data_IF_306087349233
#
_entry.id   IF_306087349233
#
_cell.length_a   1.000
_cell.length_b   1.000
_cell.length_c   1.000
_cell.angle_alpha   90.00
_cell.angle_beta   90.00
_cell.angle_gamma   90.00
#
_symmetry.space_group_name_H-M   'P 1'
#
loop_
_entity.id
_entity.type
_entity.pdbx_description
1 polymer ?
#
# COMPACT_ATOMS: atom_id res chain seq x y z
N UNK A 1 6.24 -16.40 4.92
CA UNK A 1 4.99 -15.88 6.29
C UNK A 1 5.93 -15.66 7.44
N UNK A 2 6.21 -17.31 7.75
CA UNK A 2 6.63 -18.14 8.85
C UNK A 2 7.46 -16.71 10.02
N UNK A 3 8.49 -15.98 9.04
CA UNK A 3 9.48 -15.27 9.99
C UNK A 3 8.85 -13.75 10.03
N UNK A 4 7.64 -13.14 9.66
CA UNK A 4 6.84 -12.46 9.39
C UNK A 4 5.96 -12.47 10.40
N UNK A 5 5.58 -13.54 10.79
CA UNK A 5 4.57 -13.53 11.87
C UNK A 5 5.23 -13.95 13.04
N UNK A 6 6.25 -14.18 12.91
CA UNK A 6 7.17 -14.10 14.10
C UNK A 6 7.62 -12.74 14.73
N UNK A 7 8.11 -12.51 14.15
CA UNK A 7 8.16 -10.99 13.94
C UNK A 7 7.14 -10.08 14.23
N UNK A 8 6.57 -10.51 13.96
CA UNK A 8 5.21 -9.49 14.82
C UNK A 8 4.43 -9.91 16.25
N UNK A 9 4.52 -11.31 16.33
CA UNK A 9 4.51 -11.77 17.76
C UNK A 9 5.87 -11.45 18.71
N UNK A 10 6.91 -11.39 18.02
CA UNK A 10 7.96 -11.00 18.80
C UNK A 10 8.03 -9.34 19.57
N UNK A 11 7.07 -8.24 18.35
CA UNK A 11 6.77 -7.42 18.57
C UNK A 11 5.39 -6.61 19.07
N UNK A 12 4.65 -7.96 19.49
CA UNK A 12 3.07 -7.30 19.99
C UNK A 12 2.69 -6.70 18.93
N UNK A 13 2.72 -6.99 18.14
CA UNK A 13 1.82 -6.60 17.02
C UNK A 13 0.93 -7.11 16.45
N UNK A 14 0.69 -8.43 16.52
CA UNK A 14 -0.75 -9.05 16.36
C UNK A 14 -0.79 -9.66 18.05
N UNK A 15 -2.24 -10.75 17.97
CA UNK A 15 -2.86 -11.30 18.88
C UNK A 15 -2.56 -12.73 18.81
N UNK A 16 -1.81 -13.08 19.72
CA UNK A 16 -1.07 -14.37 19.48
C UNK A 16 -1.82 -15.50 20.27
N UNK A 17 -2.90 -15.22 21.06
CA UNK A 17 -4.20 -16.00 21.35
C UNK A 17 -5.41 -15.39 20.47
N UNK A 18 -5.35 -16.71 19.78
CA UNK A 18 -6.56 -16.82 18.43
C UNK A 18 -6.63 -18.30 18.10
N UNK A 19 -7.91 -18.68 17.88
CA UNK A 19 -7.86 -20.12 16.99
C UNK A 19 -7.88 -19.79 15.40
N UNK A 20 -6.94 -20.76 15.32
CA UNK A 20 -6.96 -21.05 14.17
C UNK A 20 -6.97 -22.35 13.32
N UNK A 21 -6.85 -22.71 12.31
CA UNK A 21 -7.25 -24.00 11.37
C UNK A 21 -6.14 -24.85 12.23
N UNK A 22 -5.01 -24.31 12.68
CA UNK A 22 -3.58 -25.26 13.19
C UNK A 22 -4.32 -25.69 15.06
N UNK A 23 -5.25 -24.77 15.72
CA UNK A 23 -5.47 -25.03 16.91
C UNK A 23 -5.51 -23.42 17.15
N UNK A 24 -5.09 -23.64 18.85
CA UNK A 24 -5.13 -22.45 19.55
C UNK A 24 -3.79 -21.66 19.20
N UNK A 25 -3.41 -20.62 19.02
CA UNK A 25 -2.10 -19.94 19.11
C UNK A 25 -2.04 -19.53 17.72
N UNK A 26 -1.38 -17.89 17.59
CA UNK A 26 -0.54 -18.23 16.29
C UNK A 26 0.88 -18.69 15.81
N UNK A 27 1.52 -19.13 16.60
CA UNK A 27 2.43 -19.16 16.92
C UNK A 27 2.73 -20.59 15.31
N UNK A 28 1.81 -21.68 15.50
CA UNK A 28 1.85 -22.44 14.49
C UNK A 28 2.11 -21.77 13.28
N UNK A 29 2.00 -20.43 12.63
CA UNK A 29 2.10 -20.32 11.31
C UNK A 29 3.25 -19.33 11.28
N UNK A 30 4.45 -19.72 12.58
CA UNK A 30 5.67 -19.25 12.39
C UNK A 30 6.19 -20.35 12.24
N UNK A 31 5.54 -21.86 11.87
CA UNK A 31 6.60 -22.95 11.04
C UNK A 31 6.78 -23.20 10.18
N UNK A 32 7.50 -23.78 9.54
CA UNK A 32 7.58 -24.14 7.74
C UNK A 32 7.43 -25.27 7.31
N UNK A 33 6.59 -25.76 6.34
CA UNK A 33 6.74 -27.01 5.88
C UNK A 33 8.01 -27.12 5.28
N UNK A 34 8.94 -28.32 5.12
CA UNK A 34 9.62 -29.03 4.32
C UNK A 34 9.55 -29.94 3.73
N UNK A 35 10.20 -30.40 2.75
CA UNK A 35 10.26 -31.91 1.99
C UNK A 35 11.70 -32.32 2.38
N UNK A 36 11.63 -33.32 3.06
CA UNK A 36 12.67 -34.38 3.73
C UNK A 36 13.11 -34.97 2.11
N UNK A 37 14.12 -35.52 1.66
CA UNK A 37 14.62 -36.56 1.07
C UNK A 37 14.48 -37.93 0.66
N UNK A 38 13.67 -38.26 1.88
CA UNK A 38 13.12 -39.57 2.04
C UNK A 38 11.38 -39.25 1.38
N UNK A 39 11.13 -38.56 1.41
CA UNK A 39 9.89 -38.10 0.76
C UNK A 39 8.46 -37.58 1.82
N UNK A 40 9.23 -37.43 2.94
CA UNK A 40 7.90 -36.87 4.52
C UNK A 40 8.42 -35.61 4.22
N UNK A 41 7.12 -35.09 5.14
CA UNK A 41 7.00 -33.31 5.45
C UNK A 41 7.75 -33.46 7.07
N UNK A 42 8.88 -32.41 7.00
CA UNK A 42 9.02 -31.97 8.00
C UNK A 42 8.85 -30.81 8.34
N UNK A 43 8.49 -30.55 9.62
CA UNK A 43 7.96 -28.78 10.06
C UNK A 43 9.05 -28.81 11.25
N UNK A 44 9.32 -27.39 11.19
CA UNK A 44 10.72 -26.83 11.77
C UNK A 44 10.77 -24.97 11.90
N UNK A 45 10.90 -24.18 13.05
CA UNK A 45 10.60 -23.07 13.34
C UNK A 45 10.87 -22.41 12.00
N UNK A 46 10.65 -21.24 11.53
CA UNK A 46 11.39 -20.21 10.25
C UNK A 46 12.13 -19.40 10.86
N UNK A 47 13.38 -19.43 9.62
CA UNK A 47 14.22 -18.63 10.12
C UNK A 47 14.75 -17.99 11.15
N UNK A 48 14.82 -17.44 11.98
CA UNK A 48 15.47 -16.36 13.02
C UNK A 48 16.10 -14.98 12.59
N UNK A 49 16.39 -15.30 11.25
CA UNK A 49 17.07 -13.88 10.16
C UNK A 49 16.44 -14.25 8.77
N UNK A 50 16.25 -12.91 8.48
CA UNK A 50 15.93 -12.52 7.02
C UNK A 50 16.93 -13.51 5.99
N UNK A 51 16.40 -13.84 4.86
CA UNK A 51 17.04 -14.32 3.73
C UNK A 51 17.90 -13.22 3.24
N UNK A 52 17.03 -11.77 3.26
CA UNK A 52 17.48 -10.49 2.33
C UNK A 52 16.70 -9.80 3.07
N UNK A 53 17.61 -9.05 3.85
CA UNK A 53 17.34 -7.75 4.02
C UNK A 53 17.00 -6.88 3.83
N UNK A 54 17.28 -6.68 2.38
CA UNK A 54 16.67 -5.69 1.10
C UNK A 54 15.62 -5.71 0.51
N UNK A 55 14.58 -6.89 0.90
CA UNK A 55 13.43 -7.47 0.47
C UNK A 55 12.56 -7.45 1.33
N UNK A 56 12.97 -8.11 2.63
CA UNK A 56 11.93 -8.66 3.66
C UNK A 56 13.15 -8.45 5.18
N UNK A 57 12.43 -6.75 5.62
CA UNK A 57 13.81 -6.32 7.17
C UNK A 57 12.95 -6.90 8.30
N UNK A 58 13.56 -7.11 9.20
CA UNK A 58 13.02 -7.88 10.94
C UNK A 58 12.23 -6.15 11.12
N UNK A 59 11.29 -6.22 12.53
CA UNK A 59 10.86 -5.24 13.09
C UNK A 59 11.75 -4.43 14.09
N UNK A 60 13.23 -4.13 14.07
CA UNK A 60 13.99 -3.77 14.82
C UNK A 60 14.69 -2.61 13.90
N UNK A 61 14.79 -3.18 12.41
CA UNK A 61 15.24 -2.96 11.37
C UNK A 61 14.32 -2.37 10.05
N UNK A 62 12.95 -2.33 10.67
CA UNK A 62 11.65 -1.82 9.42
C UNK A 62 12.22 -0.98 7.93
N UNK A 63 11.41 -1.05 6.99
CA UNK A 63 12.15 0.16 6.17
C UNK A 63 11.62 1.57 6.28
N UNK A 64 10.18 1.29 7.06
CA UNK A 64 9.37 2.64 7.72
C UNK A 64 9.17 2.80 8.84
N UNK A 65 8.75 3.31 9.48
CA UNK A 65 8.48 3.07 11.19
C UNK A 65 6.72 3.33 10.68
N UNK A 66 6.16 3.24 10.18
CA UNK A 66 4.40 3.13 9.97
C UNK A 66 4.06 2.05 8.63
N UNK A 67 3.05 1.54 7.85
CA UNK A 67 2.44 0.92 7.42
C UNK A 67 2.01 2.35 5.96
N UNK A 68 2.54 3.57 6.20
CA UNK A 68 2.14 4.73 5.04
C UNK A 68 0.81 4.90 5.01
N UNK A 69 -0.13 4.25 5.50
CA UNK A 69 -1.46 4.69 5.12
C UNK A 69 -2.40 5.28 5.94
N UNK A 70 -2.71 6.84 5.63
CA UNK A 70 -3.38 7.80 6.22
C UNK A 70 -4.85 7.80 5.50
N UNK A 71 -5.61 8.18 7.03
CA UNK A 71 -7.05 8.83 6.82
C UNK A 71 -7.10 9.78 6.67
N UNK A 72 -7.67 10.87 5.64
CA UNK A 72 -8.45 11.95 5.17
C UNK A 72 -9.48 12.03 5.87
N UNK A 73 -9.78 13.54 6.58
CA UNK A 73 -11.07 13.84 6.49
C UNK A 73 -11.37 15.31 6.65
N UNK A 74 -12.54 16.01 5.74
CA UNK A 74 -12.86 17.07 5.68
C UNK A 74 -14.19 17.27 4.87
N UNK A 75 -14.22 18.62 4.33
CA UNK A 75 -15.75 18.58 3.93
C UNK A 75 -15.84 18.00 2.62
N UNK A 76 -14.81 17.27 1.85
CA UNK A 76 -15.09 16.38 0.48
C UNK A 76 -15.84 14.81 0.88
N UNK A 77 -15.62 14.70 2.44
CA UNK A 77 -15.99 13.20 3.25
C UNK A 77 -14.51 12.87 4.07
N UNK A 78 -14.34 11.55 3.37
CA UNK A 78 -13.59 10.70 4.23
C UNK A 78 -12.63 9.63 3.06
N UNK A 79 -11.33 9.66 2.93
CA UNK A 79 -10.92 9.19 2.03
C UNK A 79 -9.41 7.93 2.81
N UNK A 80 -8.73 7.57 2.27
CA UNK A 80 -7.37 6.98 2.40
C UNK A 80 -6.38 7.34 1.53
N UNK A 81 -4.89 7.95 1.95
CA UNK A 81 -4.21 7.81 1.17
C UNK A 81 -3.15 6.74 1.57
N UNK A 82 -2.00 6.23 0.65
CA UNK A 82 -0.99 6.05 0.78
C UNK A 82 0.31 6.30 0.45
N UNK A 83 0.79 6.86 1.57
CA UNK A 83 2.26 7.94 1.84
C UNK A 83 3.73 7.21 1.47
N UNK A 84 3.69 5.74 1.50
CA UNK A 84 5.53 4.90 1.96
C UNK A 84 6.20 5.33 0.68
N UNK A 85 5.75 5.81 -0.11
CA UNK A 85 6.80 5.83 -1.27
C UNK A 85 6.56 7.44 -1.69
N UNK A 86 5.84 8.85 -0.93
CA UNK A 86 5.59 9.91 -1.34
C UNK A 86 6.55 10.96 -0.15
N UNK A 87 7.62 11.39 -0.63
CA UNK A 87 8.34 12.15 0.62
C UNK A 87 7.32 13.04 1.28
N UNK A 88 7.45 13.63 2.41
CA UNK A 88 6.57 14.39 3.27
C UNK A 88 6.60 15.62 3.14
N UNK A 89 7.64 16.22 2.81
CA UNK A 89 7.71 17.39 1.53
C UNK A 89 6.32 17.29 0.54
N UNK A 90 5.93 16.67 0.24
CA UNK A 90 5.02 16.46 -1.05
C UNK A 90 3.77 16.32 -0.73
N UNK A 91 3.42 16.12 1.05
CA UNK A 91 2.20 15.80 1.64
C UNK A 91 0.79 16.96 1.41
N UNK A 92 1.30 18.40 1.36
CA UNK A 92 0.45 19.31 0.99
C UNK A 92 0.81 19.52 -0.12
N UNK A 93 -0.75 19.71 -0.89
CA UNK A 93 -0.80 20.70 -2.17
C UNK A 93 -1.69 21.17 -2.17
N UNK A 94 -1.49 22.34 -2.26
CA UNK A 94 -2.73 23.08 -3.37
C UNK A 94 -2.87 23.97 -4.34
N UNK A 95 -4.11 23.52 -5.13
CA UNK A 95 -3.69 23.96 -6.70
C UNK A 95 -5.12 24.09 -7.13
N UNK A 96 -5.47 24.69 -8.24
CA UNK A 96 -6.74 24.74 -8.94
C UNK A 96 -7.38 23.18 -8.84
N UNK A 97 -8.30 22.91 -8.83
CA UNK A 97 -9.38 21.81 -9.05
C UNK A 97 -9.39 21.47 -10.55
N UNK A 98 -9.42 20.27 -11.33
CA UNK A 98 -9.69 19.80 -12.37
C UNK A 98 -10.27 18.47 -12.92
N UNK A 99 -11.79 18.76 -12.95
CA UNK A 99 -13.08 17.80 -12.32
C UNK A 99 -12.91 16.85 -13.83
N UNK A 100 -12.52 15.59 -14.01
CA UNK A 100 -12.97 14.60 -14.85
C UNK A 100 -14.17 13.61 -14.45
N UNK A 101 -15.02 12.58 -15.43
CA UNK A 101 -15.96 12.14 -15.07
C UNK A 101 -15.52 10.49 -15.02
N UNK A 102 -14.47 10.39 -15.68
CA UNK A 102 -14.01 8.75 -16.12
C UNK A 102 -12.20 9.41 -16.55
N UNK A 103 -11.55 8.21 -16.59
CA UNK A 103 -10.05 8.13 -16.88
C UNK A 103 -10.02 8.88 -18.28
N UNK A 104 -10.71 7.86 -19.28
CA UNK A 104 -10.72 8.57 -20.71
C UNK A 104 -10.50 9.87 -20.89
N UNK A 105 -11.09 10.75 -20.15
CA UNK A 105 -11.89 12.22 -20.41
C UNK A 105 -9.76 12.83 -19.69
N UNK A 106 -9.99 12.31 -18.43
CA UNK A 106 -8.84 12.56 -18.35
C UNK A 106 -7.49 12.54 -19.23
N UNK A 107 -7.19 10.82 -19.50
CA UNK A 107 -6.04 11.06 -20.61
C UNK A 107 -6.08 11.74 -21.44
N UNK A 108 -7.63 11.93 -21.96
CA UNK A 108 -7.51 12.75 -23.76
C UNK A 108 -6.93 14.12 -23.33
N UNK A 109 -7.34 14.71 -22.35
CA UNK A 109 -6.85 16.01 -21.82
C UNK A 109 -5.44 16.23 -21.48
N UNK A 110 -4.52 15.16 -21.20
CA UNK A 110 -3.55 15.06 -21.31
C UNK A 110 -2.97 15.27 -22.79
N UNK A 111 -3.42 14.35 -23.60
CA UNK A 111 -2.91 13.86 -25.29
C UNK A 111 -2.87 15.37 -25.75
N UNK A 112 -3.62 15.74 -25.09
CA UNK A 112 -4.21 17.14 -26.13
C UNK A 112 -3.10 18.33 -25.55
N UNK A 113 -3.02 18.36 -24.52
CA UNK A 113 -1.52 19.17 -23.83
C UNK A 113 -2.55 19.64 -22.96
N UNK A 114 -3.75 20.23 -22.59
CA UNK A 114 -4.67 20.75 -22.15
C UNK A 114 -4.33 20.99 -20.23
N UNK A 115 -3.40 20.12 -19.97
CA UNK A 115 -2.53 19.76 -19.00
C UNK A 115 -1.14 20.29 -18.71
N UNK A 116 -1.26 20.59 -19.72
CA UNK A 116 -0.04 21.66 -19.71
C UNK A 116 0.66 22.88 -18.93
N UNK A 117 2.03 23.11 -17.98
CA UNK A 117 2.11 24.06 -17.85
C UNK A 117 0.55 24.57 -16.66
N UNK A 118 0.26 24.05 -15.96
CA UNK A 118 -0.56 24.05 -15.08
C UNK A 118 -0.60 23.18 -13.79
N UNK A 119 -0.69 23.84 -12.66
CA UNK A 119 -0.76 23.10 -11.37
C UNK A 119 -2.16 22.54 -11.50
N UNK A 120 -2.53 21.44 -10.98
CA UNK A 120 -3.74 20.97 -11.02
C UNK A 120 -3.73 19.56 -9.59
N UNK A 121 -4.96 20.06 -9.25
CA UNK A 121 -5.60 18.88 -8.73
C UNK A 121 -6.91 17.70 -9.43
N UNK A 122 -5.97 16.66 -9.61
CA UNK A 122 -6.85 16.01 -10.91
C UNK A 122 -8.64 14.88 -9.73
N UNK A 123 -9.69 15.77 -9.95
CA UNK A 123 -10.67 15.17 -9.75
C UNK A 123 -11.31 13.99 -10.62
N UNK A 124 -11.25 12.63 -9.85
CA UNK A 124 -11.82 11.64 -11.23
C UNK A 124 -13.23 11.33 -10.65
N UNK A 125 -14.51 11.68 -10.75
CA UNK A 125 -15.47 11.63 -10.43
C UNK A 125 -16.50 10.24 -10.78
N UNK A 126 -16.94 9.60 -10.09
CA UNK A 126 -18.12 8.60 -10.76
C UNK A 126 -17.32 7.45 -10.59
N UNK A 127 -16.26 7.04 -10.13
CA UNK A 127 -15.27 5.78 -10.13
C UNK A 127 -16.11 5.03 -8.43
N UNK A 128 -16.99 5.67 -7.88
CA UNK A 128 -17.10 4.33 -6.63
C UNK A 128 -17.49 3.27 -6.84
N UNK A 129 -18.33 2.43 -6.23
CA UNK A 129 -18.87 1.09 -6.53
C UNK A 129 -20.01 0.81 -7.34
N UNK A 130 -20.64 2.10 -6.24
CA UNK A 130 -22.37 1.89 -7.23
C UNK A 130 -22.08 3.07 -8.94
N UNK A 131 -21.25 3.27 -9.36
CA UNK A 131 -21.40 4.11 -10.74
C UNK A 131 -20.56 2.52 -11.61
N UNK A 132 -19.49 2.29 -11.37
CA UNK A 132 -19.00 1.27 -12.13
C UNK A 132 -18.12 0.26 -11.39
N UNK A 133 -18.51 -0.14 -10.11
CA UNK A 133 -17.49 -0.96 -9.32
C UNK A 133 -16.31 -0.82 -8.70
N UNK A 134 -16.54 0.19 -8.83
CA UNK A 134 -14.74 1.05 -8.82
C UNK A 134 -13.53 0.22 -8.76
N UNK A 135 -13.56 0.49 -10.02
CA UNK A 135 -12.26 0.02 -11.24
C UNK A 135 -11.51 0.38 -11.09
N UNK A 136 -10.44 -0.15 -11.18
CA UNK A 136 -8.71 0.09 -10.88
C UNK A 136 -8.30 1.13 -11.40
N UNK A 137 -8.09 2.60 -11.91
CA UNK A 137 -7.83 3.28 -13.13
C UNK A 137 -6.19 3.37 -12.76
N UNK A 138 -5.97 2.39 -13.58
CA UNK A 138 -4.37 2.45 -13.60
C UNK A 138 -3.65 3.24 -14.42
N UNK A 139 -4.11 4.01 -15.39
CA UNK A 139 -3.41 4.41 -16.33
C UNK A 139 -3.10 6.14 -15.51
N UNK A 140 -3.81 6.66 -14.57
CA UNK A 140 -3.85 7.97 -14.02
C UNK A 140 -2.41 8.09 -13.38
N UNK A 141 -2.22 7.14 -13.26
CA UNK A 141 -0.70 7.08 -11.70
C UNK A 141 0.82 7.06 -13.14
N UNK A 142 0.69 6.75 -14.15
CA UNK A 142 1.51 6.52 -14.81
C UNK A 142 1.59 8.06 -15.70
N UNK A 143 -0.05 8.60 -16.02
CA UNK A 143 0.12 10.03 -16.78
C UNK A 143 0.84 11.15 -15.45
N UNK A 144 0.00 11.18 -14.17
CA UNK A 144 0.26 12.06 -13.28
C UNK A 144 2.06 12.42 -13.14
N UNK A 145 2.43 10.90 -12.92
CA UNK A 145 4.31 10.68 -13.02
C UNK A 145 4.83 11.47 -13.78
N UNK A 146 4.34 12.04 -15.27
CA UNK A 146 4.76 13.03 -15.94
C UNK A 146 5.41 14.45 -15.46
N UNK A 147 3.74 15.01 -14.55
CA UNK A 147 4.55 16.02 -13.84
C UNK A 147 4.74 15.97 -12.46
N UNK A 148 5.67 17.84 -12.22
CA UNK A 148 6.49 17.59 -10.68
C UNK A 148 5.09 18.06 -9.84
N UNK A 149 5.67 17.49 -8.23
CA UNK A 149 4.76 17.75 -7.35
C UNK A 149 4.93 18.79 -6.81
N UNK A 150 4.14 20.54 -6.89
CA UNK A 150 4.45 21.08 -6.38
C UNK A 150 3.97 21.72 -5.14
N UNK A 151 4.38 22.31 -4.26
CA UNK A 151 3.91 22.71 -2.78
C UNK A 151 3.82 23.96 -2.54
N UNK A 152 2.92 24.70 -2.90
CA UNK A 152 2.38 25.95 -2.40
C UNK A 152 2.62 26.01 -0.85
N UNK A 153 3.43 26.78 0.12
CA UNK A 153 3.26 27.34 1.11
C UNK A 153 2.45 28.73 1.58
#
# INVERSE_FOLDING_TARGET
MGFIIREFIEAGLVHEDVCTVFGKGLNAYAIEAKFCADGNVVREPARNESGNHKVLAGWRKSFQPDGGIRVLSGDLGTAIMKVSSVKSEHWPIEAPVLVFNDQEGFHEAFKVGALNDKDFIAVIRYQGPKANVMSELHKLTTILGFYKIVVKR
#
